data_IF_153693832599
#
_entry.id   IF_153693832599
#
_cell.length_a   1.000
_cell.length_b   1.000
_cell.length_c   1.000
_cell.angle_alpha   90.00
_cell.angle_beta   90.00
_cell.angle_gamma   90.00
#
_symmetry.space_group_name_H-M   'P 1'
#
loop_
_entity.id
_entity.type
_entity.pdbx_description
1 polymer ?
#
# COMPACT_ATOMS: atom_id res chain seq x y z
N UNK A 1 19.18 3.56 -14.83
CA UNK A 1 18.57 2.80 -14.75
C UNK A 1 17.22 2.12 -15.14
N UNK A 2 16.75 1.61 -15.08
CA UNK A 2 15.04 1.42 -15.06
C UNK A 2 14.82 0.77 -14.18
N UNK A 3 13.58 1.34 -13.80
CA UNK A 3 12.98 0.45 -12.69
C UNK A 3 11.72 -0.57 -13.40
N UNK A 4 11.73 -1.36 -12.87
CA UNK A 4 10.49 -2.42 -13.24
C UNK A 4 9.55 -1.92 -12.25
N UNK A 5 8.37 -1.19 -13.11
CA UNK A 5 7.09 -0.80 -12.41
C UNK A 5 6.35 -2.38 -12.67
N UNK A 6 5.85 -2.39 -10.84
CA UNK A 6 4.82 -3.66 -10.37
C UNK A 6 3.27 -3.61 -11.22
N UNK A 7 3.06 -4.31 -11.47
CA UNK A 7 1.48 -4.26 -11.62
C UNK A 7 0.14 -5.01 -10.81
N UNK A 8 -1.04 -4.92 -11.16
CA UNK A 8 -1.86 -5.46 -10.22
C UNK A 8 -1.83 -7.10 -10.17
N UNK A 9 -1.04 -8.03 -11.17
CA UNK A 9 -0.96 -9.12 -11.27
C UNK A 9 0.33 -9.60 -10.39
N UNK A 10 1.44 -8.41 -10.08
CA UNK A 10 2.35 -8.99 -9.08
C UNK A 10 1.23 -9.10 -7.41
N UNK A 11 0.63 -7.92 -7.12
CA UNK A 11 -0.29 -8.21 -5.83
C UNK A 11 -1.23 -9.14 -5.86
N UNK A 12 -1.22 -10.03 -7.24
CA UNK A 12 -2.09 -10.93 -7.16
C UNK A 12 -1.84 -12.25 -6.29
N UNK A 13 -0.31 -12.40 -7.22
CA UNK A 13 0.61 -13.66 -7.35
C UNK A 13 0.89 -13.56 -5.66
N UNK A 14 1.31 -12.48 -4.87
CA UNK A 14 1.60 -12.28 -3.45
C UNK A 14 0.53 -12.80 -2.59
N UNK A 15 -0.43 -12.27 -2.84
CA UNK A 15 -1.88 -12.26 -2.43
C UNK A 15 -2.09 -13.98 -2.68
N UNK A 16 -1.96 -14.76 -3.92
CA UNK A 16 -2.28 -16.37 -3.63
C UNK A 16 -0.95 -17.41 -2.57
N UNK A 17 0.10 -16.72 -2.96
CA UNK A 17 1.44 -17.39 -1.88
C UNK A 17 2.37 -18.23 -3.12
N UNK A 18 2.24 -17.13 -4.04
CA UNK A 18 2.72 -17.27 -5.28
C UNK A 18 4.46 -16.97 -5.39
N UNK A 19 5.13 -15.55 -4.97
CA UNK A 19 6.07 -15.08 -4.52
C UNK A 19 7.24 -14.88 -3.99
N UNK A 20 8.16 -15.20 -4.27
CA UNK A 20 9.12 -15.12 -3.29
C UNK A 20 9.51 -14.29 -3.13
N UNK A 21 10.10 -13.54 -2.13
CA UNK A 21 10.30 -12.62 -1.20
C UNK A 21 11.78 -12.34 -1.11
N UNK A 22 12.78 -13.51 -1.60
CA UNK A 22 14.49 -13.98 -1.48
C UNK A 22 14.87 -13.61 -0.02
N UNK A 23 15.77 -12.66 0.75
CA UNK A 23 16.03 -12.66 1.80
C UNK A 23 15.40 -11.39 2.65
N UNK A 24 14.07 -11.29 2.40
CA UNK A 24 13.57 -10.45 3.30
C UNK A 24 13.15 -10.48 4.61
N UNK A 25 13.52 -9.92 6.13
CA UNK A 25 13.02 -10.17 6.84
C UNK A 25 11.87 -11.24 7.18
N UNK A 26 11.10 -12.05 7.67
CA UNK A 26 10.37 -12.90 7.54
C UNK A 26 8.93 -12.02 8.14
N UNK A 27 9.81 -11.51 9.37
CA UNK A 27 8.28 -10.25 10.01
C UNK A 27 7.71 -9.26 8.98
N UNK A 28 8.34 -8.54 8.20
CA UNK A 28 8.85 -8.00 6.76
C UNK A 28 7.64 -8.75 5.78
N UNK A 29 8.29 -10.12 5.53
CA UNK A 29 7.51 -10.52 4.31
C UNK A 29 5.77 -10.68 4.78
N UNK A 30 5.32 -10.46 5.92
CA UNK A 30 4.53 -10.87 6.85
C UNK A 30 3.57 -9.25 6.20
N UNK A 31 4.02 -8.47 6.36
CA UNK A 31 3.37 -6.97 7.24
C UNK A 31 3.51 -6.94 5.30
N UNK A 32 4.32 -7.33 3.95
CA UNK A 32 4.10 -6.89 2.67
C UNK A 32 2.79 -7.93 2.35
N UNK A 33 2.85 -8.76 2.80
CA UNK A 33 1.60 -10.14 2.67
C UNK A 33 0.24 -9.60 2.62
N UNK A 34 0.33 -8.86 3.85
CA UNK A 34 -0.92 -8.20 4.71
C UNK A 34 -1.40 -6.72 3.93
N UNK A 35 0.04 -6.17 3.38
CA UNK A 35 -0.36 -4.93 2.21
C UNK A 35 -0.93 -5.44 0.71
N UNK A 36 -0.02 -6.49 0.43
CA UNK A 36 -0.58 -6.78 -0.76
C UNK A 36 -2.00 -7.19 -0.62
N UNK A 37 -2.42 -7.92 -0.28
CA UNK A 37 -3.85 -8.67 0.04
C UNK A 37 -5.06 -7.69 0.40
N UNK A 38 -4.32 -6.51 1.15
CA UNK A 38 -5.79 -5.31 1.38
C UNK A 38 -5.72 -4.70 -0.22
N UNK A 39 -4.46 -4.08 -0.79
CA UNK A 39 -4.33 -3.74 -2.03
C UNK A 39 -4.88 -4.06 -3.00
N UNK A 40 -4.90 -5.53 -3.13
CA UNK A 40 -5.52 -6.45 -3.89
C UNK A 40 -7.43 -6.05 -4.05
N UNK A 41 -7.69 -6.34 -2.85
CA UNK A 41 -8.90 -6.23 -2.29
C UNK A 41 -9.43 -4.87 -3.50
N UNK A 42 -8.53 -3.32 -2.92
CA UNK A 42 -8.95 -2.29 -2.88
C UNK A 42 -9.24 -2.46 -4.59
N UNK A 43 -7.95 -2.97 -5.46
CA UNK A 43 -7.91 -2.76 -6.81
C UNK A 43 -9.33 -3.57 -7.35
N UNK A 44 -9.24 -4.43 -6.95
CA UNK A 44 -11.00 -5.01 -7.29
C UNK A 44 -11.85 -4.76 -7.29
N UNK A 45 -12.35 -3.48 -6.02
CA UNK A 45 -13.61 -2.52 -5.69
C UNK A 45 -13.51 -1.79 -6.86
N UNK A 46 -12.14 -1.19 -7.16
CA UNK A 46 -11.72 0.14 -7.89
C UNK A 46 -11.67 0.03 -9.30
N UNK A 47 -12.39 -1.32 -9.72
CA UNK A 47 -12.09 -1.95 -11.16
C UNK A 47 -10.25 -1.89 -11.65
N UNK A 48 -9.48 -1.69 -10.84
CA UNK A 48 -8.01 -1.73 -10.97
C UNK A 48 -7.47 -3.26 -11.29
N UNK A 49 -8.57 -4.11 -11.04
CA UNK A 49 -7.47 -5.59 -11.30
C UNK A 49 -6.84 -6.36 -12.86
N UNK A 50 -7.50 -5.39 -13.79
CA UNK A 50 -7.18 -5.96 -14.90
C UNK A 50 -5.63 -5.77 -15.54
N UNK A 51 -5.42 -5.93 -16.55
CA UNK A 51 -4.12 -6.23 -16.93
C UNK A 51 -3.90 -4.12 -17.39
N UNK A 52 -2.64 -4.28 -16.84
CA UNK A 52 -1.54 -3.08 -17.03
C UNK A 52 -2.10 -1.75 -16.29
N UNK A 53 -2.88 -2.11 -15.10
CA UNK A 53 -2.97 -1.68 -13.77
C UNK A 53 -1.78 -1.03 -13.21
N UNK A 54 -0.75 -0.42 -13.13
CA UNK A 54 -0.07 0.28 -12.08
C UNK A 54 0.33 -0.16 -10.28
N UNK A 55 1.06 -0.53 -10.05
CA UNK A 55 0.96 -0.89 -8.30
C UNK A 55 0.82 0.45 -8.20
N UNK A 56 1.74 1.36 -8.67
CA UNK A 56 1.74 3.10 -7.92
C UNK A 56 0.72 3.92 -7.92
N UNK A 57 0.01 3.32 -9.47
CA UNK A 57 -1.37 3.79 -9.11
C UNK A 57 -2.73 3.62 -8.60
N UNK A 58 -2.54 2.39 -8.69
CA UNK A 58 -3.65 1.36 -7.13
C UNK A 58 -3.23 2.45 -5.88
N UNK A 59 -1.66 2.90 -5.44
CA UNK A 59 -1.76 3.01 -3.98
C UNK A 59 -1.94 4.02 -4.39
N UNK A 60 -1.98 5.23 -5.02
CA UNK A 60 -2.05 6.58 -4.90
C UNK A 60 -3.85 6.81 -4.63
N UNK A 61 -4.36 5.71 -5.56
CA UNK A 61 -6.21 6.06 -5.53
C UNK A 61 -6.26 5.57 -4.56
N UNK A 62 -5.28 4.91 -3.83
CA UNK A 62 -6.00 4.38 -2.37
C UNK A 62 -5.83 5.33 -0.91
N UNK A 63 -4.80 5.68 -1.35
CA UNK A 63 -4.56 6.95 -0.46
C UNK A 63 -5.34 8.28 -0.57
N UNK A 64 -5.72 8.38 -1.82
CA UNK A 64 -7.14 9.30 -1.92
C UNK A 64 -8.21 9.06 -1.37
N UNK A 65 -8.76 7.65 -1.66
CA UNK A 65 -9.75 7.51 -1.01
C UNK A 65 -9.60 7.07 0.59
N UNK A 66 -8.88 7.09 0.87
CA UNK A 66 -8.12 6.98 2.76
C UNK A 66 -8.59 8.87 3.02
N UNK A 67 -8.37 9.75 2.31
CA UNK A 67 -8.40 11.06 2.31
C UNK A 67 -9.84 11.33 2.46
N UNK A 68 -10.57 10.95 1.44
CA UNK A 68 -12.15 11.27 1.48
C UNK A 68 -12.78 10.67 2.63
N UNK A 69 -12.55 9.42 3.02
CA UNK A 69 -12.40 8.84 4.01
C UNK A 69 -12.39 9.49 5.50
N UNK A 70 -11.32 9.85 5.41
CA UNK A 70 -11.10 10.71 6.70
C UNK A 70 -11.82 11.83 7.20
N UNK A 71 -12.11 12.71 5.81
CA UNK A 71 -13.16 13.68 5.70
C UNK A 71 -14.47 13.12 5.88
N UNK A 72 -15.21 11.75 5.15
CA UNK A 72 -16.74 11.52 5.64
C UNK A 72 -16.30 11.52 7.23
N UNK A 73 -15.76 10.63 8.17
CA UNK A 73 -15.86 10.26 9.32
C UNK A 73 -15.32 11.42 10.51
N UNK A 74 -14.80 12.83 9.62
CA UNK A 74 -14.40 13.95 10.60
C UNK A 74 -13.32 13.65 10.89
N UNK A 75 -12.40 12.76 10.34
CA UNK A 75 -11.27 12.34 11.43
C UNK A 75 -10.09 13.01 11.38
N UNK A 76 -9.41 13.81 12.04
CA UNK A 76 -8.43 14.61 11.82
C UNK A 76 -7.69 14.23 13.01
N UNK A 77 -6.01 14.58 12.49
CA UNK A 77 -5.27 14.48 13.23
C UNK A 77 -3.99 15.81 13.79
N UNK A 78 -4.25 16.30 14.75
CA UNK A 78 -4.02 17.47 15.19
C UNK A 78 -4.83 18.70 14.55
N UNK A 79 -4.14 19.42 13.72
CA UNK A 79 -4.76 20.66 13.28
C UNK A 79 -4.41 20.67 11.55
N UNK A 80 -4.32 19.49 11.07
CA UNK A 80 -3.51 19.24 9.30
C UNK A 80 -4.59 19.30 9.01
N UNK A 81 -5.03 19.54 7.75
CA UNK A 81 -5.97 19.99 6.49
C UNK A 81 -6.45 18.09 6.17
N UNK A 82 -5.11 17.69 5.97
CA UNK A 82 -5.50 16.06 5.80
C UNK A 82 -5.02 15.59 7.30
N UNK A 83 -6.12 14.15 7.78
CA UNK A 83 -5.88 13.77 8.22
C UNK A 83 -4.70 12.19 8.01
N UNK A 84 -4.52 11.88 6.24
CA UNK A 84 -3.91 11.19 6.06
C UNK A 84 -2.22 11.19 6.09
N UNK A 85 -2.03 12.74 5.56
CA UNK A 85 -1.37 13.35 5.52
C UNK A 85 0.12 12.76 6.37
N UNK A 86 -0.34 13.49 8.28
CA UNK A 86 0.71 13.41 9.06
C UNK A 86 0.69 11.60 8.93
N UNK A 87 -0.38 11.03 9.26
CA UNK A 87 0.05 9.04 9.43
C UNK A 87 0.79 8.40 8.60
N UNK A 88 0.68 8.78 6.94
CA UNK A 88 1.55 8.88 6.40
C UNK A 88 3.13 9.14 6.80
N UNK A 89 3.68 9.98 7.50
CA UNK A 89 5.07 10.51 7.76
C UNK A 89 5.18 9.67 8.81
N UNK A 90 4.14 9.10 9.77
CA UNK A 90 4.42 8.47 11.15
C UNK A 90 4.91 7.39 10.04
N UNK A 91 4.08 6.66 9.52
CA UNK A 91 4.20 5.66 8.94
C UNK A 91 5.90 4.96 8.24
N UNK A 92 6.68 6.35 7.69
CA UNK A 92 7.67 6.58 7.30
C UNK A 92 8.32 6.17 8.24
N UNK A 93 8.28 6.34 9.46
CA UNK A 93 9.13 6.49 10.58
C UNK A 93 9.25 5.25 11.06
N UNK A 94 7.96 4.65 11.44
CA UNK A 94 8.26 2.90 11.45
C UNK A 94 8.76 2.56 10.52
N UNK A 95 8.39 2.12 9.16
CA UNK A 95 8.93 1.37 8.22
C UNK A 95 10.58 2.06 8.04
N UNK A 96 11.06 2.97 8.39
CA UNK A 96 12.70 3.17 8.64
C UNK A 96 13.21 2.14 9.86
N UNK A 97 12.72 2.15 10.97
CA UNK A 97 12.93 1.45 11.94
C UNK A 97 12.84 0.44 12.11
N UNK A 98 12.20 -0.23 11.14
CA UNK A 98 11.81 -1.82 10.80
C UNK A 98 12.79 -2.06 9.77
N UNK A 99 13.21 -1.56 8.97
CA UNK A 99 14.44 -2.09 8.27
C UNK A 99 15.53 -1.51 8.45
N UNK A 100 16.08 -0.74 9.20
CA UNK A 100 17.56 -0.40 9.56
C UNK A 100 18.12 -0.95 11.01
N UNK A 101 17.15 -1.10 11.91
CA UNK A 101 16.84 -2.00 12.57
C UNK A 101 18.18 -2.92 13.00
#
# INVERSE_FOLDING_TARGET
MSQTEAYYDTLARIDNGEWCFGSMDEENEERAIKAAKALALFARLNDQDGDGHPVSEIIVDFITDLMHLGEAINFRVLDEESAVIPLVRIAAVHFNAETTG
#
